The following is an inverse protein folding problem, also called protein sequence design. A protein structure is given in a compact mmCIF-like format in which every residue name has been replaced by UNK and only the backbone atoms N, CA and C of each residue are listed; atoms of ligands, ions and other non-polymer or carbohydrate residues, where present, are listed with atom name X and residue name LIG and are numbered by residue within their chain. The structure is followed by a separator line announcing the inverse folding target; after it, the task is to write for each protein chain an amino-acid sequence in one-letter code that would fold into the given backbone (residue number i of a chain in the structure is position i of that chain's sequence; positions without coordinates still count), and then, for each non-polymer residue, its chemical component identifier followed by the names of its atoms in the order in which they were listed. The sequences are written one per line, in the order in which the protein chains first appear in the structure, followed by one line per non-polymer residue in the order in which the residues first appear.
data_IF_618178779557
#
_entry.id   IF_618178779557
#
_cell.length_a   1.000
_cell.length_b   1.000
_cell.length_c   1.000
_cell.angle_alpha   90.00
_cell.angle_beta   90.00
_cell.angle_gamma   90.00
#
_symmetry.space_group_name_H-M   'P 1'
#
loop_
_entity.id
_entity.type
_entity.pdbx_description
1 polymer ?
#
# COMPACT_ATOMS: atom_id res chain seq x y z
N UNK A 1 8.80 -2.42 14.83
CA UNK A 1 9.26 -1.53 13.98
C UNK A 1 9.06 -2.01 12.11
N UNK A 2 9.59 -3.46 12.00
CA UNK A 2 9.51 -4.28 10.29
C UNK A 2 8.25 -4.05 9.96
N UNK A 3 7.51 -3.99 10.09
CA UNK A 3 5.76 -3.86 10.35
C UNK A 3 5.68 -2.38 9.46
N UNK A 4 6.04 -1.48 10.82
CA UNK A 4 5.50 -0.37 10.33
C UNK A 4 6.47 0.08 8.65
N UNK A 5 7.67 -0.08 8.78
CA UNK A 5 8.67 -0.02 7.27
C UNK A 5 7.60 -0.63 6.43
N UNK A 6 7.32 -1.86 6.26
CA UNK A 6 6.90 -2.17 5.07
C UNK A 6 5.29 -1.09 4.70
N UNK A 7 4.41 -1.05 5.83
CA UNK A 7 3.31 0.37 5.26
C UNK A 7 3.73 1.20 4.72
N UNK A 8 4.60 1.72 5.60
CA UNK A 8 5.32 2.72 5.19
C UNK A 8 5.36 2.98 3.77
N UNK A 9 6.37 1.71 3.06
CA UNK A 9 6.59 1.75 1.92
C UNK A 9 5.54 1.43 0.87
N UNK A 10 4.36 0.80 0.98
CA UNK A 10 3.57 0.90 0.65
C UNK A 10 2.69 1.59 0.13
N UNK A 11 2.83 2.64 0.99
CA UNK A 11 1.72 4.00 1.42
C UNK A 11 2.87 4.90 0.02
N UNK A 12 3.92 4.73 0.17
CA UNK A 12 5.00 5.77 -0.84
C UNK A 12 4.55 5.18 -2.36
N UNK A 13 4.76 3.72 -2.78
CA UNK A 13 3.90 2.77 -3.64
C UNK A 13 2.77 3.63 -4.11
N UNK A 14 2.02 3.86 -3.55
CA UNK A 14 0.53 3.81 -3.68
C UNK A 14 0.51 5.25 -4.55
N UNK A 15 1.09 6.06 -3.40
CA UNK A 15 1.72 8.04 -3.99
C UNK A 15 2.31 8.15 -5.11
N UNK A 16 3.05 7.43 -5.56
CA UNK A 16 3.93 7.11 -6.87
C UNK A 16 2.92 6.87 -7.73
N UNK A 17 2.29 5.68 -7.78
CA UNK A 17 0.94 5.41 -9.11
C UNK A 17 0.42 6.50 -9.33
N UNK A 18 -0.14 7.40 -8.06
CA UNK A 18 -1.11 8.32 -8.18
C UNK A 18 -0.43 9.16 -8.95
N UNK A 19 0.79 9.90 -8.34
CA UNK A 19 1.96 10.62 -9.04
C UNK A 19 1.48 10.92 -10.30
N UNK A 20 2.46 8.94 -10.87
CA UNK A 20 2.30 9.03 -11.76
C UNK A 20 1.34 8.96 -13.24
N UNK A 21 0.43 8.62 -12.38
CA UNK A 21 -1.39 8.34 -12.94
C UNK A 21 -1.57 10.00 -13.57
N UNK A 22 -1.26 11.01 -12.93
CA UNK A 22 -1.94 12.54 -13.02
C UNK A 22 -0.69 13.08 -13.62
N UNK A 23 0.83 12.85 -13.57
CA UNK A 23 1.49 13.55 -14.42
C UNK A 23 2.10 13.47 -15.53
N UNK A 24 1.55 11.50 -15.81
CA UNK A 24 2.41 10.94 -16.95
C UNK A 24 0.81 10.55 -17.85
N UNK A 25 0.11 10.28 -17.44
CA UNK A 25 -1.63 9.99 -18.13
C UNK A 25 -2.73 10.55 -18.08
N UNK A 26 -2.52 11.87 -17.63
CA UNK A 26 -3.24 13.17 -17.53
C UNK A 26 -4.49 13.18 -16.56
N UNK A 27 -4.18 11.88 -15.94
CA UNK A 27 -5.75 11.20 -15.39
C UNK A 27 -6.70 10.16 -15.92
N UNK A 28 -6.33 10.07 -17.03
CA UNK A 28 -6.73 8.91 -17.67
C UNK A 28 -6.90 7.58 -17.66
N UNK A 29 -6.44 7.19 -16.70
CA UNK A 29 -6.54 5.80 -16.35
C UNK A 29 -6.65 5.94 -14.35
N UNK A 30 -7.44 7.23 -13.38
CA UNK A 30 -7.84 7.08 -12.45
C UNK A 30 -8.76 5.89 -12.04
N UNK A 31 -9.23 5.12 -12.73
CA UNK A 31 -10.19 3.99 -12.12
C UNK A 31 -9.17 2.97 -11.90
N UNK A 32 -8.08 2.52 -12.66
CA UNK A 32 -7.01 1.88 -12.46
C UNK A 32 -5.96 2.29 -11.75
N UNK A 33 -5.88 3.16 -11.59
CA UNK A 33 -4.62 3.77 -10.53
C UNK A 33 -5.49 3.36 -9.02
N UNK A 34 -6.36 4.16 -8.48
CA UNK A 34 -7.36 4.03 -7.76
C UNK A 34 -7.74 2.41 -6.87
N UNK A 35 -7.63 1.02 -7.86
CA UNK A 35 -7.62 -0.01 -8.08
C UNK A 35 -6.56 -0.53 -7.75
N UNK A 36 -5.60 -0.18 -8.40
CA UNK A 36 -4.05 -0.60 -7.97
C UNK A 36 -3.34 0.02 -6.53
N UNK A 37 -4.45 1.06 -6.06
CA UNK A 37 -4.30 1.63 -4.76
C UNK A 37 -4.81 1.06 -3.73
N UNK A 38 -6.13 0.52 -3.66
CA UNK A 38 -6.81 -0.36 -3.40
C UNK A 38 -6.25 -2.02 -2.63
N UNK A 39 -5.88 -2.38 -3.97
CA UNK A 39 -5.29 -3.76 -3.80
C UNK A 39 -3.94 -3.59 -2.69
N UNK A 40 -2.65 -2.34 -3.48
CA UNK A 40 -1.90 -2.12 -2.86
C UNK A 40 -2.14 -2.47 -0.98
N UNK A 41 -3.35 -1.31 -0.79
CA UNK A 41 -3.72 -0.96 0.95
C UNK A 41 -4.16 -2.43 1.48
N UNK A 42 -5.00 -3.10 0.67
CA UNK A 42 -5.53 -4.67 1.12
C UNK A 42 -3.97 -5.49 1.51
N UNK A 43 -2.98 -5.77 0.71
CA UNK A 43 -2.29 -6.53 0.53
C UNK A 43 -1.43 -5.63 1.79
N UNK A 44 -1.31 -4.52 2.16
CA UNK A 44 -0.72 -3.66 3.40
C UNK A 44 -1.22 -4.30 5.12
N UNK A 45 -2.41 -4.26 4.80
CA UNK A 45 -3.59 -4.66 6.14
C UNK A 45 -3.44 -6.16 6.27
N UNK A 46 -3.13 -6.71 5.18
CA UNK A 46 -3.16 -8.50 5.49
C UNK A 46 -1.92 -8.68 6.41
N UNK A 47 0.00 -7.72 5.67
CA UNK A 47 0.80 -8.18 5.87
C UNK A 47 0.99 -7.67 7.69
N UNK A 48 0.38 -6.15 7.89
CA UNK A 48 0.41 -6.19 8.86
C UNK A 48 0.06 -7.07 10.08
N UNK A 49 -1.35 -7.32 9.57
CA UNK A 49 -2.36 -8.24 10.80
C UNK A 49 -1.62 -9.62 10.42
N UNK A 50 -0.71 -9.83 9.59
CA UNK A 50 0.01 -11.24 10.01
C UNK A 50 1.11 -10.66 11.42
N UNK A 51 2.07 -10.03 10.28
CA UNK A 51 3.13 -9.69 11.43
C UNK A 51 2.83 -9.10 12.79
N UNK A 52 1.52 -8.57 13.39
CA UNK A 52 0.69 -8.40 14.64
C UNK A 52 0.47 -9.25 15.30
N UNK A 53 -0.39 -10.63 14.66
CA UNK A 53 -0.59 -11.72 15.19
C UNK A 53 0.52 -12.29 15.74
N UNK A 54 1.71 -12.47 15.01
CA UNK A 54 3.36 -13.21 15.56
C UNK A 54 3.68 -12.45 16.20
N UNK A 55 3.81 -10.82 16.47
CA UNK A 55 3.97 -10.66 17.39
C UNK A 55 3.38 -10.69 19.17
N UNK A 56 2.11 -10.70 18.84
CA UNK A 56 1.10 -11.52 19.91
C UNK A 56 1.34 -12.74 20.56
N UNK A 57 1.50 -13.79 19.64
CA UNK A 57 2.34 -14.82 20.10
C UNK A 57 3.70 -15.40 20.69
N UNK A 58 4.82 -13.87 20.52
CA UNK A 58 6.09 -14.18 21.12
C UNK A 58 6.10 -13.09 22.41
N UNK A 59 5.04 -12.60 22.77
CA UNK A 59 4.99 -12.26 24.14
C UNK A 59 3.83 -12.47 25.17
#
# INVERSE_FOLDING_TARGET
MKAYYSLFAIIVIMHFVTLVNITIFNSEWDGFALAASTLLFLAGVILFSMERRKQKKLT
#
